data_IF_660606216008
#
_entry.id   IF_660606216008
#
_cell.length_a   1.000
_cell.length_b   1.000
_cell.length_c   1.000
_cell.angle_alpha   90.00
_cell.angle_beta   90.00
_cell.angle_gamma   90.00
#
_symmetry.space_group_name_H-M   'P 1'
#
loop_
_entity.id
_entity.type
_entity.pdbx_description
1 polymer ?
#
# COMPACT_ATOMS: atom_id res chain seq x y z
N UNK A 1 0.61 -22.17 -32.41
CA UNK A 1 1.35 -22.61 -30.79
C UNK A 1 0.32 -22.21 -30.16
N UNK A 2 -0.49 -22.48 -29.54
CA UNK A 2 -1.78 -22.27 -28.60
C UNK A 2 -1.53 -21.94 -27.46
N UNK A 3 -1.27 -20.55 -27.01
CA UNK A 3 -0.80 -19.90 -25.69
C UNK A 3 -1.76 -20.35 -24.76
N UNK A 4 -1.46 -22.16 -24.20
CA UNK A 4 -2.72 -22.47 -22.59
C UNK A 4 -3.12 -21.09 -22.37
N UNK A 5 -3.84 -20.63 -22.14
CA UNK A 5 -4.83 -19.54 -20.92
C UNK A 5 -4.66 -19.85 -19.42
N UNK A 6 -3.73 -18.80 -19.04
CA UNK A 6 -3.49 -18.72 -17.48
C UNK A 6 -4.51 -19.33 -16.54
N UNK A 7 -4.20 -20.61 -15.87
CA UNK A 7 -5.33 -20.55 -15.42
C UNK A 7 -5.26 -20.09 -14.00
N UNK A 8 -5.77 -19.00 -13.45
CA UNK A 8 -5.51 -18.16 -12.60
C UNK A 8 -5.96 -18.40 -11.14
N UNK A 9 -7.27 -19.43 -11.58
CA UNK A 9 -8.47 -20.16 -10.16
C UNK A 9 -7.46 -21.02 -9.40
N UNK A 10 -6.57 -21.65 -10.32
CA UNK A 10 -5.53 -22.96 -10.10
C UNK A 10 -3.99 -22.20 -9.34
N UNK A 11 -3.86 -21.54 -9.65
CA UNK A 11 -2.68 -20.61 -9.19
C UNK A 11 -2.95 -20.01 -7.77
N UNK A 12 -4.62 -19.35 -7.59
CA UNK A 12 -5.08 -18.86 -6.31
C UNK A 12 -5.25 -20.09 -5.15
N UNK A 13 -5.63 -20.90 -5.57
CA UNK A 13 -6.16 -22.25 -4.96
C UNK A 13 -4.66 -22.84 -4.40
N UNK A 14 -3.66 -23.29 -5.14
CA UNK A 14 -2.34 -23.73 -4.98
C UNK A 14 -1.27 -22.85 -3.70
N UNK A 15 -1.61 -21.10 -3.72
CA UNK A 15 -1.08 -20.29 -3.03
C UNK A 15 -2.14 -20.30 -1.73
N UNK A 16 -3.20 -20.46 -1.72
CA UNK A 16 -3.95 -20.52 -0.47
C UNK A 16 -4.29 -22.19 0.51
N UNK A 17 -4.09 -22.95 -0.57
CA UNK A 17 -3.81 -24.26 0.52
C UNK A 17 -2.07 -24.90 0.42
N UNK A 18 -1.12 -23.62 0.48
CA UNK A 18 0.13 -23.46 0.81
C UNK A 18 0.41 -24.00 2.22
N UNK A 19 1.38 -24.92 3.12
CA UNK A 19 1.58 -25.20 3.92
C UNK A 19 2.37 -24.22 4.59
N UNK A 20 2.95 -23.72 6.09
CA UNK A 20 3.77 -22.83 6.03
C UNK A 20 5.29 -23.03 5.89
N UNK A 21 5.42 -24.09 5.58
CA UNK A 21 6.66 -24.59 5.64
C UNK A 21 7.30 -24.49 3.82
N UNK A 22 6.36 -24.59 3.12
CA UNK A 22 6.58 -24.38 1.40
C UNK A 22 6.61 -22.68 1.55
N UNK A 23 7.82 -22.27 0.58
CA UNK A 23 7.99 -20.66 0.32
C UNK A 23 6.74 -20.80 -1.05
N UNK A 24 5.70 -19.68 -1.19
CA UNK A 24 5.42 -19.49 -1.85
C UNK A 24 5.44 -19.76 -3.30
N UNK A 25 7.06 -18.99 -3.93
CA UNK A 25 7.33 -19.03 -5.28
C UNK A 25 7.82 -20.90 -5.53
N UNK A 26 7.49 -21.49 -4.74
CA UNK A 26 8.32 -23.22 -4.88
C UNK A 26 6.54 -23.77 -5.57
N UNK A 27 5.60 -23.06 -5.47
CA UNK A 27 4.27 -23.42 -5.87
C UNK A 27 3.59 -22.93 -7.52
N UNK A 28 4.45 -21.89 -7.90
CA UNK A 28 4.15 -21.26 -9.31
C UNK A 28 5.63 -21.44 -10.26
N UNK A 29 5.12 -21.86 -11.38
CA UNK A 29 6.87 -21.44 -12.02
C UNK A 29 6.75 -20.36 -12.25
N UNK A 30 7.74 -20.29 -13.21
CA UNK A 30 8.94 -18.76 -13.74
C UNK A 30 8.05 -18.45 -14.91
N UNK A 31 7.61 -19.02 -15.72
CA UNK A 31 6.50 -18.77 -17.19
C UNK A 31 5.34 -18.19 -16.35
N UNK A 32 4.53 -18.55 -15.31
CA UNK A 32 3.27 -18.76 -14.87
C UNK A 32 3.53 -16.99 -13.65
N UNK A 33 4.52 -16.86 -13.22
CA UNK A 33 4.71 -15.84 -12.61
C UNK A 33 4.84 -14.34 -13.58
N UNK A 34 5.54 -14.37 -14.64
CA UNK A 34 6.02 -13.75 -15.75
C UNK A 34 4.85 -13.43 -16.05
N UNK A 35 3.95 -14.23 -16.74
CA UNK A 35 1.89 -14.04 -16.88
C UNK A 35 1.73 -13.18 -16.26
N UNK A 36 1.54 -13.87 -15.03
CA UNK A 36 0.94 -12.95 -13.64
C UNK A 36 1.35 -11.45 -13.85
N UNK A 37 2.44 -11.36 -13.80
CA UNK A 37 3.01 -10.12 -13.60
C UNK A 37 3.02 -9.03 -14.86
N UNK A 38 2.79 -9.78 -15.66
CA UNK A 38 2.53 -9.11 -17.14
C UNK A 38 1.28 -8.57 -17.08
N UNK A 39 0.08 -9.53 -16.78
CA UNK A 39 -1.30 -9.27 -16.55
C UNK A 39 -1.72 -8.29 -15.96
N UNK A 40 -0.97 -8.27 -14.48
CA UNK A 40 -0.98 -6.99 -13.68
C UNK A 40 -0.40 -5.60 -13.71
N UNK A 41 0.73 -5.68 -14.60
CA UNK A 41 1.56 -4.42 -14.89
C UNK A 41 0.69 -3.26 -16.29
N UNK A 42 -0.35 -4.56 -17.10
CA UNK A 42 -1.37 -4.26 -17.79
C UNK A 42 -2.57 -3.78 -17.18
N UNK A 43 -2.92 -3.92 -16.17
CA UNK A 43 -3.89 -3.95 -15.51
C UNK A 43 -4.01 -2.40 -14.80
N UNK A 44 -2.80 -2.16 -13.79
CA UNK A 44 -2.08 -1.10 -13.40
C UNK A 44 -1.68 0.35 -14.36
N UNK A 45 -1.10 0.04 -15.54
CA UNK A 45 -1.00 1.21 -16.16
C UNK A 45 -2.34 1.63 -17.18
N UNK A 46 -3.66 0.76 -17.31
CA UNK A 46 -4.52 1.37 -18.02
C UNK A 46 -5.70 1.51 -16.55
N UNK A 47 -5.26 1.68 -15.29
CA UNK A 47 -6.23 2.33 -14.21
C UNK A 47 -5.51 3.44 -14.00
N UNK A 48 -6.24 4.37 -13.27
CA UNK A 48 -5.61 6.08 -13.14
C UNK A 48 -4.77 5.76 -12.10
N UNK A 49 -3.94 6.73 -11.87
CA UNK A 49 -2.61 6.74 -10.94
C UNK A 49 -3.33 7.38 -9.68
N UNK A 50 -4.17 7.98 -9.50
CA UNK A 50 -5.03 8.10 -8.24
C UNK A 50 -6.34 7.33 -8.70
N UNK A 51 -6.79 6.34 -7.36
CA UNK A 51 -7.77 5.68 -7.74
C UNK A 51 -9.18 6.41 -6.88
N UNK A 52 -10.02 6.22 -7.67
CA UNK A 52 -11.21 7.12 -6.97
C UNK A 52 -11.91 5.99 -6.50
N UNK A 53 -12.59 5.67 -5.40
CA UNK A 53 -12.54 3.79 -4.70
C UNK A 53 -14.01 4.48 -3.99
N UNK A 54 -14.78 3.25 -3.90
CA UNK A 54 -16.01 3.36 -2.92
C UNK A 54 -16.26 2.37 -1.63
N UNK A 55 -16.39 2.94 -0.64
CA UNK A 55 -16.94 1.89 0.03
C UNK A 55 -17.69 0.80 0.23
N UNK A 56 -18.23 -0.64 0.70
CA UNK A 56 -17.05 -1.01 1.29
C UNK A 56 -16.05 -1.37 1.20
N UNK A 57 -14.57 -1.10 1.88
CA UNK A 57 -13.18 -1.56 1.63
C UNK A 57 -12.10 -1.27 3.13
N UNK A 58 -11.45 -2.66 3.05
CA UNK A 58 -10.72 -3.04 3.66
C UNK A 58 -9.37 -2.16 3.21
N UNK A 59 -8.74 -1.32 4.71
CA UNK A 59 -7.38 -0.39 3.99
C UNK A 59 -6.36 -1.48 4.83
N UNK A 60 -5.08 -2.12 4.06
CA UNK A 60 -4.07 -2.87 4.60
C UNK A 60 -3.00 -1.88 4.60
N UNK A 61 -1.81 -1.72 5.26
CA UNK A 61 -0.74 -1.13 5.51
C UNK A 61 0.64 -2.76 4.58
N UNK A 62 1.43 -1.89 5.39
CA UNK A 62 2.93 -3.40 5.08
C UNK A 62 2.62 -4.59 5.70
N UNK A 63 2.87 -5.02 3.82
CA UNK A 63 3.08 -6.76 4.39
C UNK A 63 4.72 -7.39 4.40
N UNK A 64 5.32 -7.04 3.87
CA UNK A 64 6.99 -7.09 3.61
C UNK A 64 6.96 -8.65 3.56
N UNK A 65 6.38 -8.82 2.75
CA UNK A 65 6.31 -10.75 2.82
C UNK A 65 5.76 -11.92 3.60
N UNK A 66 5.24 -11.30 4.32
CA UNK A 66 4.49 -12.19 5.58
C UNK A 66 2.98 -13.02 5.16
N UNK A 67 3.21 -13.68 4.24
CA UNK A 67 2.33 -14.42 3.44
C UNK A 67 1.42 -14.98 4.28
N UNK A 68 1.76 -15.61 5.14
CA UNK A 68 0.86 -16.18 6.24
C UNK A 68 -0.09 -15.29 6.78
N UNK A 69 -0.03 -14.40 7.33
CA UNK A 69 -0.54 -13.12 7.93
C UNK A 69 -1.31 -12.96 7.43
N UNK A 70 -0.69 -12.22 5.49
CA UNK A 70 -1.52 -12.12 4.58
C UNK A 70 -3.21 -12.95 4.28
N UNK A 71 -2.66 -14.25 4.98
CA UNK A 71 -3.60 -15.28 4.34
C UNK A 71 -4.79 -14.87 6.12
N UNK A 72 -4.21 -14.57 6.60
CA UNK A 72 -4.84 -14.86 8.13
C UNK A 72 -5.87 -13.60 7.72
N UNK A 73 -5.77 -12.63 7.48
CA UNK A 73 -6.78 -11.43 7.15
C UNK A 73 -7.89 -12.24 6.19
N UNK A 74 -7.48 -12.72 5.12
CA UNK A 74 -8.18 -13.02 3.95
C UNK A 74 -9.24 -14.34 4.30
N UNK A 75 -9.12 -15.34 5.60
CA UNK A 75 -9.52 -16.05 6.59
C UNK A 75 -10.72 -15.46 7.19
N UNK A 76 -10.10 -13.84 7.71
CA UNK A 76 -11.09 -12.99 9.10
C UNK A 76 -12.10 -12.63 8.07
N UNK A 77 -11.82 -12.00 6.91
CA UNK A 77 -12.70 -10.64 6.73
C UNK A 77 -13.22 -11.06 4.98
N UNK A 78 -13.22 -12.58 4.81
CA UNK A 78 -13.42 -12.98 3.56
C UNK A 78 -12.39 -12.49 2.15
N UNK A 79 -12.25 -13.34 1.11
CA UNK A 79 -11.41 -13.22 -0.08
C UNK A 79 -12.09 -12.57 -1.03
N UNK A 80 -11.28 -11.19 -1.44
CA UNK A 80 -11.69 -11.15 -2.61
C UNK A 80 -12.64 -12.59 -4.18
N UNK A 81 -14.01 -11.71 -4.80
CA UNK A 81 -14.27 -10.53 -4.65
C UNK A 81 -15.77 -10.31 -3.34
N UNK A 82 -15.43 -10.93 -2.43
CA UNK A 82 -16.86 -10.63 -1.85
C UNK A 82 -16.76 -9.56 -0.47
N UNK A 83 -15.10 -9.33 -0.55
CA UNK A 83 -14.71 -8.32 -0.08
C UNK A 83 -13.39 -7.26 -0.83
N UNK A 84 -13.69 -6.00 -0.45
CA UNK A 84 -12.34 -5.01 -1.41
C UNK A 84 -11.42 -4.82 -0.53
N UNK A 85 -10.39 -4.37 -1.07
CA UNK A 85 -9.31 -4.60 -0.29
C UNK A 85 -8.55 -3.42 -1.04
N UNK A 86 -7.93 -2.81 -0.64
CA UNK A 86 -6.87 -1.29 -0.84
C UNK A 86 -5.69 -1.99 0.09
N UNK A 87 -4.34 -1.77 -0.94
CA UNK A 87 -2.95 -2.39 0.16
C UNK A 87 -2.19 -1.16 -0.27
N UNK A 88 -1.88 -0.53 0.88
CA UNK A 88 -0.75 0.66 0.65
C UNK A 88 0.74 0.66 0.55
N UNK A 89 1.20 -0.40 0.04
CA UNK A 89 2.41 -0.70 -0.64
C UNK A 89 3.21 -1.75 0.30
N UNK A 90 4.51 -2.10 0.05
CA UNK A 90 5.30 -2.92 1.03
C UNK A 90 4.78 -3.99 0.81
N UNK A 91 4.81 -4.83 -0.16
CA UNK A 91 4.43 -6.35 -0.39
C UNK A 91 5.87 -7.14 -0.20
N UNK A 92 6.54 -6.33 -0.32
CA UNK A 92 7.97 -7.37 -0.77
C UNK A 92 9.25 -6.97 0.28
N UNK A 93 9.62 -8.50 1.23
CA UNK A 93 10.75 -7.75 1.72
C UNK A 93 11.78 -8.17 1.27
N UNK A 94 13.30 -8.36 1.99
CA UNK A 94 14.55 -8.69 1.40
C UNK A 94 14.38 -10.32 0.88
N UNK A 95 14.03 -10.02 -0.46
CA UNK A 95 14.63 -11.58 -0.74
C UNK A 95 14.98 -11.85 -1.96
N UNK A 96 16.11 -12.98 -2.21
CA UNK A 96 16.60 -13.22 -3.38
C UNK A 96 15.83 -13.85 -4.66
N UNK A 97 15.27 -12.72 -6.09
CA UNK A 97 14.75 -12.89 -6.88
C UNK A 97 16.00 -13.84 -8.27
N UNK A 98 15.78 -14.23 -8.94
CA UNK A 98 16.66 -14.15 -9.87
C UNK A 98 16.39 -12.98 -11.15
N UNK A 99 17.98 -12.44 -11.74
CA UNK A 99 17.38 -10.86 -12.32
C UNK A 99 16.48 -10.97 -12.92
N UNK A 100 16.29 -11.92 -14.13
CA UNK A 100 15.14 -11.65 -14.80
C UNK A 100 13.48 -11.85 -14.14
N UNK A 101 13.37 -12.38 -12.66
CA UNK A 101 12.32 -11.76 -12.17
C UNK A 101 11.99 -10.40 -12.13
N UNK A 102 13.32 -9.97 -11.42
CA UNK A 102 13.46 -8.81 -10.85
C UNK A 102 12.90 -7.38 -11.40
N UNK A 103 13.82 -7.89 -12.98
CA UNK A 103 13.39 -6.73 -14.06
C UNK A 103 11.98 -6.83 -14.22
N UNK A 104 11.11 -8.20 -14.33
CA UNK A 104 10.08 -8.10 -14.72
C UNK A 104 9.13 -7.38 -13.68
N UNK A 105 9.84 -7.79 -11.86
CA UNK A 105 8.58 -7.33 -10.95
C UNK A 105 8.65 -5.42 -11.07
N UNK A 106 10.03 -4.89 -11.05
CA UNK A 106 10.31 -3.36 -11.41
C UNK A 106 9.58 -3.32 -12.77
N UNK A 107 9.60 -3.47 -13.31
CA UNK A 107 8.61 -2.83 -14.53
C UNK A 107 7.18 -3.05 -14.44
N UNK A 108 6.58 -3.84 -13.26
CA UNK A 108 5.55 -4.04 -13.15
C UNK A 108 5.04 -2.79 -12.18
N UNK A 109 5.94 -2.60 -11.04
CA UNK A 109 6.08 -2.05 -9.96
C UNK A 109 5.83 -0.18 -10.70
N UNK A 110 7.10 0.29 -11.42
CA UNK A 110 6.69 1.63 -12.47
C UNK A 110 5.46 1.85 -12.85
N UNK A 111 4.25 0.61 -13.43
CA UNK A 111 3.29 0.83 -13.37
C UNK A 111 2.05 1.05 -12.20
N UNK A 112 2.75 0.88 -11.17
CA UNK A 112 1.60 1.10 -9.65
C UNK A 112 0.90 2.17 -9.64
N UNK A 113 -0.34 2.34 -9.26
CA UNK A 113 -1.27 3.54 -8.82
C UNK A 113 -0.16 4.52 -7.63
N UNK A 114 -0.68 5.46 -7.42
CA UNK A 114 0.28 6.11 -6.37
C UNK A 114 -0.44 5.95 -4.96
N UNK A 115 -1.59 6.65 -5.08
CA UNK A 115 -3.03 7.14 -4.23
C UNK A 115 -4.15 6.51 -4.59
N UNK A 116 -4.91 6.13 -3.42
CA UNK A 116 -6.33 6.70 -3.31
C UNK A 116 -7.42 7.62 -3.07
N UNK A 117 -8.25 7.71 -3.24
CA UNK A 117 -9.25 8.59 -2.32
C UNK A 117 -10.73 7.83 -2.50
N UNK A 118 -11.17 7.72 -1.41
CA UNK A 118 -12.38 6.98 -1.07
C UNK A 118 -13.22 7.86 -0.55
N UNK A 119 -14.33 7.87 -1.52
CA UNK A 119 -15.85 8.63 -1.29
C UNK A 119 -15.22 10.13 -0.92
N UNK A 120 -14.42 10.28 -1.98
CA UNK A 120 -13.79 11.73 -1.81
C UNK A 120 -13.73 12.53 -0.38
N UNK A 121 -13.21 11.83 0.54
CA UNK A 121 -13.05 12.13 2.14
C UNK A 121 -11.92 11.16 2.55
N UNK A 122 -11.30 10.20 1.83
CA UNK A 122 -10.58 9.38 2.84
C UNK A 122 -9.42 9.38 2.02
N UNK A 123 -7.98 10.00 1.84
CA UNK A 123 -6.37 9.90 1.00
C UNK A 123 -5.75 9.34 1.49
N UNK A 124 -5.15 7.88 0.73
CA UNK A 124 -4.96 6.66 1.05
C UNK A 124 -3.75 7.06 0.14
N UNK A 125 -2.49 6.73 0.65
CA UNK A 125 -0.95 6.69 0.50
C UNK A 125 -0.29 6.09 1.10
N UNK A 126 1.34 5.39 0.72
CA UNK A 126 2.17 4.64 1.35
C UNK A 126 2.86 5.32 2.20
N UNK A 127 3.54 6.45 1.85
CA UNK A 127 4.40 7.51 2.56
C UNK A 127 3.34 8.64 3.19
N UNK A 128 3.55 10.12 3.12
CA UNK A 128 2.70 11.02 3.60
C UNK A 128 2.67 12.39 2.67
N UNK A 129 2.84 13.13 2.98
CA UNK A 129 2.47 14.71 1.90
C UNK A 129 3.36 14.90 1.38
N UNK A 130 3.02 15.87 0.55
CA UNK A 130 4.89 16.59 -0.24
C UNK A 130 4.45 18.15 -0.21
N UNK A 131 5.64 19.14 0.54
CA UNK A 131 5.38 20.17 0.52
C UNK A 131 4.88 21.07 -1.29
N UNK A 132 4.95 19.74 -2.05
CA UNK A 132 4.98 20.27 -3.25
C UNK A 132 3.23 20.01 -3.89
N UNK A 133 2.89 19.49 -2.84
CA UNK A 133 1.48 18.44 -3.43
C UNK A 133 0.67 20.01 -2.05
N UNK A 134 0.01 20.38 -2.90
CA UNK A 134 -1.02 21.53 -2.55
C UNK A 134 -2.90 21.06 -3.00
N UNK A 135 -3.09 20.15 -3.74
CA UNK A 135 -4.37 19.43 -4.35
C UNK A 135 -3.71 18.38 -4.65
N UNK A 136 -4.80 17.30 -4.20
CA UNK A 136 -4.76 15.79 -4.63
C UNK A 136 -4.96 15.78 -6.50
N UNK A 137 -5.67 16.66 -6.56
CA UNK A 137 -5.47 16.11 -8.52
C UNK A 137 -3.64 16.21 -9.08
N UNK A 138 -3.09 17.52 -8.59
CA UNK A 138 -1.35 17.31 -8.74
C UNK A 138 -0.95 15.73 -9.23
N UNK A 139 -1.45 14.82 -8.54
CA UNK A 139 -1.20 13.50 -8.95
C UNK A 139 -1.53 12.90 -9.91
N UNK A 140 -2.22 13.05 -10.76
CA UNK A 140 -3.44 12.85 -12.12
C UNK A 140 -1.57 13.33 -13.07
N UNK A 141 -1.28 14.24 -12.96
CA UNK A 141 -0.10 14.81 -13.90
C UNK A 141 1.04 13.90 -14.15
N UNK A 142 1.69 13.20 -13.19
CA UNK A 142 2.65 12.13 -12.65
C UNK A 142 2.16 10.63 -13.75
N UNK A 143 2.95 10.82 -15.10
CA UNK A 143 3.24 9.46 -16.21
C UNK A 143 3.59 8.48 -15.94
N UNK A 144 2.97 7.32 -15.92
CA UNK A 144 3.68 5.98 -15.47
C UNK A 144 3.54 5.77 -16.88
N UNK A 145 4.62 4.43 -17.26
CA UNK A 145 5.89 3.60 -16.38
C UNK A 145 6.83 5.02 -15.60
N UNK A 146 7.09 4.54 -14.48
CA UNK A 146 7.99 6.07 -13.87
C UNK A 146 8.86 5.03 -13.01
N UNK A 147 10.32 5.06 -12.70
CA UNK A 147 10.94 5.29 -11.48
C UNK A 147 10.55 6.20 -10.37
N UNK A 148 10.98 5.70 -9.13
CA UNK A 148 11.07 6.71 -8.19
C UNK A 148 12.26 8.09 -8.20
N UNK A 149 11.53 8.99 -8.64
CA UNK A 149 12.98 10.06 -8.64
C UNK A 149 13.44 10.19 -6.78
N UNK A 150 14.55 10.73 -7.12
CA UNK A 150 15.33 11.39 -5.33
C UNK A 150 14.66 12.57 -4.66
N UNK A 151 13.65 13.33 -5.05
CA UNK A 151 12.79 14.09 -4.66
C UNK A 151 11.72 14.37 -5.80
N UNK A 152 10.71 15.34 -4.88
CA UNK A 152 9.64 15.49 -5.62
C UNK A 152 8.22 14.97 -5.35
N UNK A 153 7.06 15.32 -5.93
CA UNK A 153 5.95 14.59 -5.22
C UNK A 153 5.64 13.00 -5.33
N UNK A 154 6.28 12.17 -5.90
CA UNK A 154 6.26 11.01 -6.23
C UNK A 154 7.01 10.53 -5.26
N UNK A 155 8.33 11.03 -4.89
CA UNK A 155 8.94 10.57 -3.81
C UNK A 155 8.57 10.79 -2.42
N UNK A 156 7.92 11.89 -2.29
CA UNK A 156 7.29 12.03 -0.84
C UNK A 156 5.97 12.10 -0.46
N UNK A 157 5.91 11.17 -1.62
CA UNK A 157 4.37 10.56 -1.39
C UNK A 157 4.82 8.99 -0.94
N UNK A 158 6.05 8.85 -1.03
CA UNK A 158 6.48 7.11 -0.88
C UNK A 158 7.41 7.30 0.20
N UNK A 159 8.34 8.34 0.94
CA UNK A 159 9.34 8.64 2.13
C UNK A 159 9.05 9.34 2.89
N UNK A 160 7.68 10.32 3.01
CA UNK A 160 7.83 11.09 3.91
C UNK A 160 7.10 10.85 4.95
N UNK A 161 6.89 11.15 5.87
CA UNK A 161 6.83 10.23 7.82
C UNK A 161 6.29 11.81 8.41
N UNK A 162 4.94 11.45 9.28
CA UNK A 162 4.47 12.64 10.21
C UNK A 162 4.86 12.44 11.72
N UNK A 163 5.92 13.25 11.86
CA UNK A 163 6.27 14.20 12.82
C UNK A 163 5.61 14.79 14.97
N UNK A 164 5.41 14.38 15.61
CA UNK A 164 4.87 15.10 16.80
C UNK A 164 5.40 15.96 17.68
N UNK A 165 7.25 15.95 16.81
CA UNK A 165 7.93 16.98 17.85
C UNK A 165 7.81 18.13 16.91
N UNK A 166 7.23 18.58 15.48
CA UNK A 166 6.83 19.47 14.81
C UNK A 166 5.81 19.85 14.14
N UNK A 167 5.23 21.19 14.37
CA UNK A 167 4.13 21.37 13.38
C UNK A 167 4.13 21.48 12.18
N UNK A 168 5.59 21.86 11.39
CA UNK A 168 5.37 21.98 10.21
C UNK A 168 6.56 21.05 9.28
N UNK A 169 7.31 21.51 8.19
CA UNK A 169 7.66 20.42 7.91
C UNK A 169 9.50 21.15 8.42
N UNK A 170 9.74 19.49 7.94
CA UNK A 170 11.63 19.20 8.63
C UNK A 170 12.02 18.48 7.72
N UNK A 171 13.43 18.28 7.94
CA UNK A 171 14.42 17.28 7.30
C UNK A 171 13.83 15.37 8.01
N UNK A 172 13.85 14.40 6.99
CA UNK A 172 13.69 13.04 7.27
C UNK A 172 14.93 12.58 8.10
N UNK A 173 15.12 12.08 9.05
CA UNK A 173 16.34 10.98 9.74
C UNK A 173 16.66 10.00 8.58
N UNK A 174 15.68 9.58 7.74
CA UNK A 174 15.76 8.58 6.82
C UNK A 174 16.85 8.83 5.84
N UNK A 175 17.05 10.27 5.55
CA UNK A 175 18.22 10.92 4.46
C UNK A 175 17.34 11.27 2.98
N UNK A 176 15.78 10.41 2.96
CA UNK A 176 15.17 10.89 1.33
C UNK A 176 13.67 11.61 2.35
N UNK A 177 13.38 13.07 1.11
CA UNK A 177 12.33 13.27 1.87
C UNK A 177 11.91 14.28 2.82
N UNK A 178 10.67 13.84 3.67
CA UNK A 178 10.47 15.06 4.95
C UNK A 178 9.89 14.60 5.62
N UNK A 179 10.02 15.12 7.19
CA UNK A 179 8.64 14.73 8.39
C UNK A 179 7.76 16.12 8.56
N UNK A 180 7.20 15.94 8.71
CA UNK A 180 5.68 16.73 8.64
C UNK A 180 4.65 16.87 9.87
N UNK A 181 4.83 18.00 10.08
CA UNK A 181 4.01 18.07 11.66
C UNK A 181 2.24 18.27 11.08
N UNK A 182 1.30 18.06 12.04
CA UNK A 182 0.11 18.70 12.68
C UNK A 182 -0.73 19.20 11.87
N UNK A 183 -0.08 20.59 11.50
CA UNK A 183 -0.67 21.65 10.91
C UNK A 183 -0.82 21.40 9.27
N UNK A 184 0.54 20.59 8.95
CA UNK A 184 0.49 20.20 7.78
C UNK A 184 -0.53 19.63 7.52
N UNK A 185 -1.15 18.55 7.96
CA UNK A 185 -2.03 17.33 8.00
C UNK A 185 -3.45 18.44 7.65
N UNK A 186 -3.60 19.18 8.72
CA UNK A 186 -4.74 19.93 9.01
C UNK A 186 -5.14 21.05 7.68
N UNK A 187 -4.31 21.53 7.21
CA UNK A 187 -4.01 22.76 6.13
C UNK A 187 -4.50 21.75 4.83
N UNK A 188 -3.57 20.84 4.78
CA UNK A 188 -4.06 19.66 3.69
C UNK A 188 -5.59 19.17 3.38
N UNK A 189 -5.53 18.61 4.37
CA UNK A 189 -7.33 17.87 4.82
C UNK A 189 -8.66 19.27 4.74
N UNK A 190 -8.28 20.42 5.21
CA UNK A 190 -9.14 21.04 4.51
C UNK A 190 -8.76 22.11 3.62
N UNK A 191 -7.94 21.81 2.59
CA UNK A 191 -7.83 22.42 1.52
C UNK A 191 -8.38 21.41 0.24
N UNK A 192 -8.30 20.69 0.78
CA UNK A 192 -8.61 19.47 -0.68
C UNK A 192 -10.28 19.00 0.25
N UNK A 193 -10.96 19.47 0.79
CA UNK A 193 -12.25 18.85 1.76
C UNK A 193 -12.29 17.39 1.98
N UNK A 194 -11.50 16.45 2.35
CA UNK A 194 -11.29 15.36 3.21
C UNK A 194 -10.78 15.53 3.92
N UNK A 195 -11.42 13.99 5.25
CA UNK A 195 -11.54 13.94 6.53
C UNK A 195 -10.54 13.48 7.09
N UNK A 196 -9.69 12.40 6.34
CA UNK A 196 -9.04 11.59 7.17
C UNK A 196 -7.77 11.26 5.81
N UNK A 197 -6.17 11.44 6.47
CA UNK A 197 -5.33 10.76 5.93
C UNK A 197 -5.18 9.56 6.54
N UNK A 198 -5.04 7.93 5.71
CA UNK A 198 -4.25 7.22 5.86
C UNK A 198 -3.28 6.68 5.38
N UNK A 199 -2.13 6.25 5.92
CA UNK A 199 -0.87 5.36 5.18
C UNK A 199 -0.47 4.99 6.33
N UNK A 200 1.14 4.08 5.59
CA UNK A 200 1.70 2.84 6.05
C UNK A 200 2.90 3.33 6.73
N UNK A 201 4.38 2.60 6.14
CA UNK A 201 5.34 2.69 6.21
C UNK A 201 6.22 2.87 7.43
N UNK A 202 5.52 2.90 8.71
CA UNK A 202 6.08 2.91 9.70
C UNK A 202 5.57 2.13 11.05
N UNK A 203 6.45 1.13 11.32
CA UNK A 203 5.70 0.30 12.19
C UNK A 203 5.48 1.21 13.17
N UNK A 204 4.65 0.56 14.07
CA UNK A 204 3.66 1.18 15.01
C UNK A 204 2.82 0.01 16.34
N UNK A 205 3.27 -0.28 17.48
CA UNK A 205 2.99 -1.05 18.22
C UNK A 205 1.29 -1.52 18.19
N UNK A 206 0.36 -1.22 18.08
CA UNK A 206 -1.12 -1.85 18.10
C UNK A 206 -1.73 -1.88 16.92
N UNK A 207 -0.18 -1.66 15.68
CA UNK A 207 -0.53 -2.22 14.56
C UNK A 207 -0.96 -1.03 13.50
N UNK A 208 -1.96 -0.01 14.58
CA UNK A 208 -2.34 1.10 13.72
C UNK A 208 -1.94 2.67 14.76
N UNK A 209 -1.95 3.82 14.31
CA UNK A 209 -1.34 5.11 15.29
C UNK A 209 -2.54 6.17 14.54
N UNK A 210 -3.26 7.05 15.61
CA UNK A 210 -3.82 8.41 15.03
C UNK A 210 -2.70 9.30 14.82
N UNK A 211 -2.51 10.36 14.46
CA UNK A 211 -2.04 11.70 14.20
C UNK A 211 -2.97 12.61 13.73
N UNK A 212 -2.91 14.00 14.34
CA UNK A 212 -2.94 15.34 14.02
C UNK A 212 -4.68 15.22 14.29
N UNK A 213 -5.03 15.04 16.05
CA UNK A 213 -6.27 14.73 16.16
C UNK A 213 -7.34 13.89 15.30
N UNK A 214 -6.66 13.14 15.06
CA UNK A 214 -7.81 11.94 14.49
C UNK A 214 -7.82 12.43 12.38
N UNK A 215 -6.96 12.87 12.53
CA UNK A 215 -6.88 13.77 10.86
C UNK A 215 -6.21 12.87 9.94
N UNK A 216 -5.49 12.13 10.39
CA UNK A 216 -4.28 10.93 9.75
C UNK A 216 -4.61 9.71 10.93
N UNK A 217 -4.03 8.41 10.01
CA UNK A 217 -4.04 7.46 11.24
C UNK A 217 -2.48 6.95 10.04
N UNK A 218 -2.03 6.34 10.60
CA UNK A 218 -0.95 5.27 10.43
C UNK A 218 -1.33 3.69 10.42
N UNK A 219 -1.56 2.83 9.31
CA UNK A 219 -1.63 1.41 9.29
C UNK A 219 -0.54 0.76 9.09
N UNK A 220 -0.25 -0.66 9.87
CA UNK A 220 0.95 -1.37 9.34
C UNK A 220 0.10 -2.60 9.89
N UNK A 221 0.31 -3.85 8.56
CA UNK A 221 -0.53 -4.86 8.75
C UNK A 221 0.76 -6.14 8.82
N UNK A 222 1.72 -5.67 8.76
CA UNK A 222 2.94 -6.88 9.01
C UNK A 222 3.37 -7.43 10.77
N UNK A 223 2.52 -8.32 11.45
CA UNK A 223 2.83 -8.43 12.83
C UNK A 223 4.14 -9.09 13.34
N UNK A 224 4.67 -8.74 14.62
CA UNK A 224 6.14 -8.88 14.67
C UNK A 224 7.31 -8.71 13.78
N UNK A 225 7.26 -7.57 13.40
CA UNK A 225 8.10 -7.03 12.06
C UNK A 225 9.42 -7.45 12.29
N UNK A 226 10.04 -8.44 11.46
CA UNK A 226 11.74 -8.41 10.98
C UNK A 226 12.19 -9.41 12.56
N UNK A 227 11.18 -9.90 12.98
CA UNK A 227 11.08 -10.88 14.25
C UNK A 227 12.03 -9.43 15.27
N UNK A 228 12.14 -8.21 15.15
CA UNK A 228 12.95 -7.20 16.01
C UNK A 228 11.76 -6.61 16.95
N UNK A 229 10.29 -6.75 16.63
CA UNK A 229 9.35 -5.78 17.05
C UNK A 229 8.17 -6.92 17.38
N UNK A 230 7.89 -6.25 18.46
CA UNK A 230 6.55 -6.90 19.05
C UNK A 230 5.20 -6.02 18.78
N UNK A 231 5.40 -5.99 17.65
CA UNK A 231 4.08 -5.24 16.91
C UNK A 231 3.08 -6.13 16.80
N UNK A 232 1.63 -5.61 16.73
CA UNK A 232 0.36 -6.10 16.06
C UNK A 232 0.29 -5.30 14.70
N UNK A 233 -0.34 -6.65 13.85
CA UNK A 233 -0.20 -5.88 12.62
C UNK A 233 -2.15 -5.44 12.37
N UNK A 234 -2.53 -4.41 12.00
CA UNK A 234 -4.04 -3.58 11.79
C UNK A 234 -4.27 -3.61 10.33
N UNK A 235 -5.64 -3.71 9.96
CA UNK A 235 -6.59 -3.33 9.07
C UNK A 235 -7.43 -2.77 9.06
N UNK A 236 -7.76 -1.34 8.54
CA UNK A 236 -8.61 -0.61 8.88
C UNK A 236 -9.86 -0.97 7.96
N UNK A 237 -11.20 -0.72 8.31
CA UNK A 237 -12.45 -1.40 7.59
C UNK A 237 -12.67 -0.07 7.70
N UNK A 238 -13.21 0.43 6.43
CA UNK A 238 -14.12 1.13 5.70
C UNK A 238 -15.21 1.03 5.82
N UNK A 239 -16.62 0.85 6.86
CA UNK A 239 -17.80 0.82 5.87
C UNK A 239 -18.75 2.05 4.93
N UNK A 240 -19.55 1.86 4.75
CA UNK A 240 -20.56 2.30 3.46
C UNK A 240 -20.88 3.50 4.40
N UNK A 241 -20.76 4.25 5.61
CA UNK A 241 -21.09 5.42 6.16
C UNK A 241 -19.89 6.28 6.18
N UNK A 242 -19.05 5.25 6.04
CA UNK A 242 -17.56 5.89 6.13
C UNK A 242 -16.91 5.76 7.88
N UNK A 243 -17.58 4.60 8.61
CA UNK A 243 -17.21 4.50 9.92
C UNK A 243 -16.03 3.52 9.73
N UNK A 244 -15.13 4.39 10.57
CA UNK A 244 -13.31 3.62 10.28
C UNK A 244 -13.57 2.81 11.68
N UNK A 245 -13.21 1.47 11.25
CA UNK A 245 -12.98 0.55 12.55
C UNK A 245 -11.21 -0.33 12.48
N UNK A 246 -10.85 -0.49 13.42
CA UNK A 246 -9.43 -1.35 13.35
C UNK A 246 -9.56 -2.81 13.76
N UNK A 247 -9.37 -3.66 12.79
CA UNK A 247 -8.81 -5.09 13.01
C UNK A 247 -7.20 -5.45 13.35
N UNK A 248 -6.96 -5.47 14.74
CA UNK A 248 -5.98 -6.28 14.77
C UNK A 248 -5.49 -8.07 15.57
#
# INVERSE_FOLDING_TARGET
MFQKELDIGSIIKKLRNKTSKVHPLKLITEIQINTLVGLARNIFINQPILLELVPPINVCGDIHSQFNDLVRYFDKYDEPPKTNYLFLGDFIGITHYSENLWLRFSDCFNCLPLAALIDEKIFCVHGGLSPELTVIEQIKQIRRPTEIPESGILCDLLWSDPCEEISEWGPNDRGVSYVFGSKVVERFNDRNEIDLIVRAHQVVQDGFKFFSNKRMVTVFSAPNYCDQFDNAGAMMIVEEDLTCSFFV
#
